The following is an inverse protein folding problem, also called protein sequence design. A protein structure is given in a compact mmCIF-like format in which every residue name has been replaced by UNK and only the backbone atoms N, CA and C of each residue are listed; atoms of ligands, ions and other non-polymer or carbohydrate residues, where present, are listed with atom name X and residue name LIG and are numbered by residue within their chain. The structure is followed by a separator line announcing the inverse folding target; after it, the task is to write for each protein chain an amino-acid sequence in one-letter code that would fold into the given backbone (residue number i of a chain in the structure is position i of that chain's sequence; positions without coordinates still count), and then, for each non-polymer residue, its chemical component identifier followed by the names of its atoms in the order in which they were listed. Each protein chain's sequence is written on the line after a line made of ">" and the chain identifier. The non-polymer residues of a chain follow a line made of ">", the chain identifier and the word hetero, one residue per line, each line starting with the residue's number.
data_IF_535644571962
#
_entry.id   IF_535644571962
#
_cell.length_a   1.000
_cell.length_b   1.000
_cell.length_c   1.000
_cell.angle_alpha   90.00
_cell.angle_beta   90.00
_cell.angle_gamma   90.00
#
_symmetry.space_group_name_H-M   'P 1'
#
loop_
_entity.id
_entity.type
_entity.pdbx_description
1 polymer ?
#
# COMPACT_ATOMS: atom_id res chain seq x y z
N UNK A 1 -1.39 22.07 7.43
CA UNK A 1 -0.75 20.76 7.32
C UNK A 1 0.10 20.42 6.32
N UNK A 2 1.64 20.43 5.99
CA UNK A 2 2.08 20.73 4.88
C UNK A 2 1.99 19.16 4.43
N UNK A 3 1.09 19.16 2.59
CA UNK A 3 1.75 17.90 1.99
C UNK A 3 2.25 16.87 2.44
N UNK A 4 3.03 17.13 2.23
CA UNK A 4 4.54 15.90 2.91
C UNK A 4 4.54 15.44 3.98
N UNK A 5 3.87 15.98 4.71
CA UNK A 5 3.86 15.44 6.77
C UNK A 5 2.41 14.32 6.19
N UNK A 6 1.31 14.94 5.78
CA UNK A 6 0.38 14.58 5.49
C UNK A 6 0.32 12.89 4.68
N UNK A 7 1.12 12.77 3.30
CA UNK A 7 1.73 11.79 3.24
C UNK A 7 2.40 10.64 3.99
N UNK A 8 3.29 11.19 4.64
CA UNK A 8 4.12 10.65 5.29
C UNK A 8 3.51 9.64 6.81
N UNK A 9 2.29 10.65 7.34
CA UNK A 9 1.27 9.90 8.11
C UNK A 9 0.24 8.88 7.95
N UNK A 10 0.11 9.12 6.33
CA UNK A 10 -0.92 8.03 5.47
C UNK A 10 -0.40 6.62 5.24
N UNK A 11 1.28 6.82 4.93
CA UNK A 11 2.29 5.47 4.45
C UNK A 11 2.88 5.37 6.04
N UNK A 12 2.63 5.58 6.68
CA UNK A 12 3.06 4.95 8.30
C UNK A 12 1.71 4.12 9.02
N UNK A 13 0.81 4.87 8.86
CA UNK A 13 -0.23 4.12 9.33
C UNK A 13 -1.07 2.87 8.44
N UNK A 14 -0.90 3.01 6.63
CA UNK A 14 -0.61 1.58 6.20
C UNK A 14 0.17 0.89 6.85
N UNK A 15 1.22 0.96 6.87
CA UNK A 15 2.43 0.71 7.31
C UNK A 15 2.23 -0.20 8.59
N UNK A 16 1.70 -0.01 9.45
CA UNK A 16 1.31 -0.41 10.87
C UNK A 16 -0.14 -1.19 9.98
N UNK A 17 -1.23 -0.60 9.66
CA UNK A 17 -2.07 -1.90 9.75
C UNK A 17 -2.06 -3.20 8.12
N UNK A 18 -0.88 -3.01 7.47
CA UNK A 18 -0.17 -4.28 6.75
C UNK A 18 0.59 -5.16 7.84
N UNK A 19 1.33 -4.53 8.36
CA UNK A 19 2.05 -5.35 9.43
C UNK A 19 0.95 -6.35 10.38
N UNK A 20 -0.07 -5.79 11.35
CA UNK A 20 -0.93 -5.83 11.85
C UNK A 20 -2.17 -7.10 10.84
N UNK A 21 -2.32 -6.67 10.14
CA UNK A 21 -3.26 -7.28 8.96
C UNK A 21 -2.28 -8.72 8.48
N UNK A 22 -1.08 -8.15 8.20
CA UNK A 22 -0.32 -9.51 7.77
C UNK A 22 -0.09 -10.56 8.77
N UNK A 23 0.67 -10.04 10.00
CA UNK A 23 0.26 -11.03 11.36
C UNK A 23 -0.78 -12.10 11.48
N UNK A 24 -2.13 -10.90 11.58
CA UNK A 24 -3.24 -11.94 11.26
C UNK A 24 -3.75 -13.33 10.07
N UNK A 25 -2.98 -12.97 9.22
CA UNK A 25 -3.35 -13.58 8.18
C UNK A 25 -2.46 -15.18 8.31
N UNK A 26 -1.02 -14.79 8.99
CA UNK A 26 0.12 -14.96 9.02
C UNK A 26 -0.90 -16.29 10.06
N UNK A 27 -1.79 -15.95 11.38
CA UNK A 27 -2.42 -16.58 12.47
C UNK A 27 -3.13 -17.66 11.74
N UNK A 28 -3.73 -17.28 10.65
CA UNK A 28 -5.41 -17.84 9.89
C UNK A 28 -4.46 -18.42 8.90
N UNK A 29 -3.21 -19.35 8.78
CA UNK A 29 -2.39 -20.14 7.86
C UNK A 29 -2.52 -19.31 6.28
N UNK A 30 -2.60 -18.57 6.39
CA UNK A 30 -2.66 -17.66 4.72
C UNK A 30 -1.23 -17.31 4.50
N UNK A 31 -0.26 -17.92 4.58
CA UNK A 31 1.01 -17.51 4.54
C UNK A 31 1.39 -16.82 3.58
N UNK A 32 0.76 -17.27 2.67
CA UNK A 32 1.17 -15.89 1.13
C UNK A 32 0.89 -14.50 1.41
N UNK A 33 -0.35 -14.35 1.69
CA UNK A 33 -1.06 -13.00 1.54
C UNK A 33 -0.54 -12.46 3.22
N UNK A 34 -0.33 -13.16 4.31
CA UNK A 34 0.53 -12.49 5.18
C UNK A 34 1.99 -11.86 5.17
N UNK A 35 2.70 -12.70 4.04
CA UNK A 35 3.88 -12.42 3.61
C UNK A 35 3.59 -10.96 2.82
N UNK A 36 3.16 -11.09 1.72
CA UNK A 36 2.95 -10.01 1.00
C UNK A 36 2.29 -8.62 1.79
N UNK A 37 1.43 -8.99 2.62
CA UNK A 37 1.10 -7.52 3.68
C UNK A 37 2.23 -7.37 4.72
N UNK A 38 2.93 -7.95 5.31
CA UNK A 38 3.97 -7.65 5.97
C UNK A 38 5.27 -6.87 5.21
N UNK A 39 5.74 -7.27 3.80
CA UNK A 39 6.55 -6.44 3.04
C UNK A 39 5.74 -5.28 2.55
N UNK A 40 4.63 -5.30 2.05
CA UNK A 40 4.06 -3.93 1.66
C UNK A 40 4.24 -2.74 3.23
N UNK A 41 4.02 -3.56 4.36
CA UNK A 41 4.39 -2.63 6.03
C UNK A 41 5.73 -2.30 5.56
N UNK A 42 6.64 -3.12 5.55
CA UNK A 42 7.80 -2.76 5.42
C UNK A 42 8.33 -1.62 4.53
N UNK A 43 7.80 -1.52 3.25
CA UNK A 43 7.76 -0.94 2.16
C UNK A 43 7.27 0.11 2.84
N UNK A 44 5.90 0.82 2.93
CA UNK A 44 5.57 1.42 3.55
C UNK A 44 6.06 2.32 4.56
N UNK A 45 7.00 2.09 5.41
CA UNK A 45 7.44 2.53 6.54
C UNK A 45 8.97 3.20 6.05
N UNK A 46 9.40 2.45 4.72
CA UNK A 46 10.78 2.74 4.59
C UNK A 46 10.21 4.02 3.84
N UNK A 47 9.59 4.94 3.92
CA UNK A 47 8.93 6.40 3.89
C UNK A 47 10.12 7.27 4.88
N UNK A 48 9.72 6.50 6.13
CA UNK A 48 10.51 7.36 7.21
C UNK A 48 11.54 7.19 7.04
N UNK A 49 12.66 6.46 6.60
CA UNK A 49 14.13 6.22 6.44
C UNK A 49 14.59 7.45 5.41
N UNK A 50 13.48 7.65 4.94
CA UNK A 50 14.22 9.37 4.59
C UNK A 50 15.00 9.94 3.28
N UNK A 51 14.37 9.47 2.31
CA UNK A 51 15.54 10.20 1.40
C UNK A 51 15.46 11.62 0.96
N UNK A 52 16.11 12.30 1.03
CA UNK A 52 16.78 13.50 1.06
C UNK A 52 16.67 14.02 -0.59
N UNK A 53 16.71 12.63 -1.74
CA UNK A 53 16.89 13.29 -2.96
C UNK A 53 15.34 12.86 -3.60
N UNK A 54 14.82 14.23 -4.26
CA UNK A 54 13.41 14.48 -4.58
C UNK A 54 13.35 13.05 -5.77
N UNK A 55 14.23 12.48 -6.52
CA UNK A 55 14.10 11.77 -7.66
C UNK A 55 14.31 9.74 -6.86
N UNK A 56 14.66 9.65 -5.51
CA UNK A 56 14.19 8.64 -5.39
C UNK A 56 13.42 8.25 -3.93
N UNK A 57 12.58 9.59 -3.41
CA UNK A 57 11.52 9.57 -3.15
C UNK A 57 10.11 9.14 -4.02
N UNK A 58 10.42 9.95 -5.39
CA UNK A 58 8.90 9.62 -6.48
C UNK A 58 9.34 7.89 -6.60
N UNK A 59 10.36 7.09 -6.72
CA UNK A 59 10.65 5.79 -6.89
C UNK A 59 9.71 5.03 -5.79
N UNK A 60 10.23 5.50 -4.68
CA UNK A 60 10.08 4.90 -3.21
C UNK A 60 8.26 5.47 -2.94
N UNK A 61 8.11 6.23 -3.40
CA UNK A 61 6.16 6.45 -3.29
C UNK A 61 5.76 5.29 -4.13
N UNK A 62 6.16 5.50 -5.59
CA UNK A 62 6.11 3.99 -6.95
C UNK A 62 5.70 3.06 -6.02
N UNK A 63 6.60 2.35 -5.81
CA UNK A 63 6.64 1.10 -4.76
C UNK A 63 5.65 0.94 -3.92
N UNK A 64 5.57 1.74 -3.59
CA UNK A 64 4.34 2.06 -1.95
C UNK A 64 3.15 1.68 -2.48
N UNK A 65 3.10 2.71 -3.69
CA UNK A 65 1.52 2.65 -4.40
C UNK A 65 1.20 1.49 -4.79
N UNK A 66 2.30 0.67 -5.67
CA UNK A 66 2.28 -0.54 -6.50
C UNK A 66 1.80 -1.92 -4.98
N UNK A 67 2.67 -1.86 -4.19
CA UNK A 67 2.26 -2.75 -2.73
C UNK A 67 0.78 -2.65 -2.18
N UNK A 68 0.81 -1.19 -2.74
CA UNK A 68 -0.74 -1.05 -1.49
C UNK A 68 -1.86 -1.18 -2.88
N UNK A 69 -1.27 -1.33 -4.06
CA UNK A 69 -3.01 -1.67 -5.09
C UNK A 69 -2.52 -3.89 -4.81
N UNK A 70 -1.45 -4.16 -4.52
CA UNK A 70 -1.49 -5.58 -4.24
C UNK A 70 -2.17 -6.41 -3.36
N UNK A 71 -1.46 -5.39 -1.83
CA UNK A 71 -2.23 -6.15 -0.88
C UNK A 71 -3.64 -5.80 -0.94
N UNK A 72 -4.11 -4.46 -1.52
CA UNK A 72 -5.93 -4.32 -1.52
C UNK A 72 -6.46 -5.39 -2.21
N UNK A 73 -5.77 -5.64 -3.83
CA UNK A 73 -6.37 -6.51 -4.69
C UNK A 73 -6.14 -8.07 -3.75
N UNK A 74 -5.22 -8.59 -3.55
CA UNK A 74 -5.25 -9.80 -2.57
C UNK A 74 -6.15 -10.09 -1.57
N UNK A 75 -6.74 -9.13 -0.58
CA UNK A 75 -7.27 -9.03 0.17
C UNK A 75 -8.77 -9.24 -0.26
N UNK A 76 -9.15 -7.99 -1.22
CA UNK A 76 -10.38 -8.05 -2.08
C UNK A 76 -10.66 -9.57 -2.44
N UNK A 77 -9.72 -10.02 -3.02
CA UNK A 77 -10.05 -11.38 -3.77
C UNK A 77 -9.74 -12.20 -2.75
N UNK A 78 -9.45 -12.31 -1.88
CA UNK A 78 -9.25 -13.55 -0.35
C UNK A 78 -10.97 -13.31 0.29
N UNK A 79 -11.23 -12.28 0.70
CA UNK A 79 -12.65 -11.64 1.23
C UNK A 79 -14.15 -12.32 0.22
N UNK A 80 -14.12 -12.15 -0.94
CA UNK A 80 -14.45 -12.59 -2.02
C UNK A 80 -14.87 -14.02 -2.36
N UNK A 81 -13.58 -15.38 -1.54
CA UNK A 81 -13.67 -16.15 -1.63
C UNK A 81 -14.09 -16.86 -0.44
N UNK A 82 -14.11 -15.75 0.69
CA UNK A 82 -14.13 -16.48 1.97
C UNK A 82 -15.57 -16.06 2.23
N UNK A 83 -16.67 -15.56 1.30
CA UNK A 83 -18.03 -14.83 1.68
C UNK A 83 -18.33 -13.89 2.18
N UNK A 84 -17.04 -13.10 2.45
CA UNK A 84 -17.32 -11.65 3.77
C UNK A 84 -17.76 -10.34 2.76
N UNK A 85 -19.06 -10.75 3.33
CA UNK A 85 -20.00 -9.30 2.77
C UNK A 85 -19.32 -7.78 2.87
N UNK A 86 -19.46 -7.04 1.87
CA UNK A 86 -19.17 -5.60 2.17
C UNK A 86 -17.85 -5.14 2.13
N UNK A 87 -17.10 -5.85 3.23
CA UNK A 87 -15.68 -5.40 3.22
C UNK A 87 -14.96 -5.95 2.34
N UNK A 88 -15.08 -6.60 1.42
CA UNK A 88 -14.43 -6.91 -0.14
C UNK A 88 -14.27 -5.52 -1.02
N UNK A 89 -15.52 -4.61 -0.64
CA UNK A 89 -15.75 -3.61 -2.06
C UNK A 89 -14.93 -2.35 -1.42
N UNK A 90 -14.61 -2.47 0.08
CA UNK A 90 -13.95 -1.28 1.13
C UNK A 90 -12.42 -1.69 0.03
N UNK A 91 -11.84 -2.88 0.41
CA UNK A 91 -10.94 -3.07 -0.32
C UNK A 91 -10.71 -3.14 -1.57
N UNK A 92 -11.72 -3.12 -2.78
CA UNK A 92 -11.59 -3.02 -3.96
C UNK A 92 -11.34 -1.64 -4.36
N UNK A 93 -12.25 -1.19 -3.46
CA UNK A 93 -12.04 0.75 -3.94
C UNK A 93 -10.55 1.14 -3.49
N UNK A 94 -10.42 0.67 -2.56
CA UNK A 94 -8.86 1.20 -1.86
C UNK A 94 -7.68 0.77 -3.16
N UNK A 95 -8.25 -0.39 -3.75
CA UNK A 95 -7.80 -1.18 -4.67
C UNK A 95 -7.22 0.08 -6.19
N UNK A 96 -8.92 0.33 -6.15
CA UNK A 96 -9.10 1.31 -7.42
C UNK A 96 -7.99 2.43 -7.37
N UNK A 97 -8.31 3.18 -5.96
CA UNK A 97 -7.73 4.42 -6.09
C UNK A 97 -6.12 4.52 -5.37
N UNK A 98 -5.73 3.58 -5.48
CA UNK A 98 -4.18 3.20 -5.05
C UNK A 98 -4.17 3.11 -7.03
N UNK A 99 -4.60 2.65 -7.66
CA UNK A 99 -4.26 2.31 -9.02
C UNK A 99 -4.33 3.59 -9.97
N UNK A 100 -5.55 4.62 -9.62
CA UNK A 100 -5.34 5.58 -9.74
C UNK A 100 -4.11 6.87 -9.97
N UNK A 101 -3.59 6.48 -7.96
CA UNK A 101 -3.11 7.49 -7.62
C UNK A 101 -1.47 7.37 -8.14
N UNK A 102 -1.06 6.07 -8.73
CA UNK A 102 0.06 5.33 -9.31
C UNK A 102 0.01 6.18 -10.54
N UNK A 103 -0.96 5.82 -11.04
CA UNK A 103 -1.43 6.29 -13.01
C UNK A 103 -1.14 7.68 -12.85
N UNK A 104 -1.39 8.51 -11.90
CA UNK A 104 -0.90 9.95 -11.76
C UNK A 104 0.40 10.56 -11.98
N UNK A 105 0.68 9.64 -10.16
CA UNK A 105 1.99 9.39 -10.12
C UNK A 105 3.15 9.19 -11.01
N UNK A 106 3.06 8.54 -12.23
CA UNK A 106 3.67 7.50 -13.45
C UNK A 106 3.65 9.15 -14.33
N UNK A 107 2.78 9.69 -14.65
CA UNK A 107 2.65 10.73 -15.62
C UNK A 107 3.41 11.86 -14.90
N UNK A 108 3.65 12.24 -13.43
CA UNK A 108 3.97 13.47 -13.05
C UNK A 108 5.76 12.89 -12.91
N UNK A 109 5.90 11.79 -12.68
CA UNK A 109 7.33 11.06 -13.23
C UNK A 109 8.34 11.64 -14.68
N UNK A 110 7.46 11.50 -15.79
CA UNK A 110 7.76 11.85 -16.73
C UNK A 110 8.14 13.42 -17.43
N UNK A 111 7.29 13.77 -16.80
CA UNK A 111 7.29 15.76 -16.93
C UNK A 111 8.22 16.40 -15.38
N UNK A 112 8.97 15.32 -15.29
CA UNK A 112 10.17 15.53 -14.65
C UNK A 112 11.63 15.97 -14.65
N UNK A 113 11.97 15.30 -16.15
CA UNK A 113 12.87 15.05 -17.18
C UNK A 113 12.68 15.93 -17.96
#
# INVERSE_FOLDING_TARGET
>A
MNKHKLSTVVFVVNGILFFLGGIGLLGDGKVLFGAIQIVAGACNMAILVGTRKSHRRHIVNLLILLMNVIVAGSIAWDYTIAGKQYIQYAWLVAALMSLAAFGIQLRKGNTAE
#
